data_IF_194761194399
#
_entry.id   IF_194761194399
#
_cell.length_a   1.000
_cell.length_b   1.000
_cell.length_c   1.000
_cell.angle_alpha   90.00
_cell.angle_beta   90.00
_cell.angle_gamma   90.00
#
_symmetry.space_group_name_H-M   'P 1'
#
loop_
_entity.id
_entity.type
_entity.pdbx_description
1 polymer ?
#
# COMPACT_ATOMS: atom_id res chain seq x y z
N UNK A 1 16.53 4.35 6.89
CA UNK A 1 15.21 3.03 5.95
C UNK A 1 16.39 3.19 4.88
N UNK A 2 16.03 1.85 3.83
CA UNK A 2 16.34 0.86 2.66
C UNK A 2 18.11 1.01 2.93
N UNK A 3 18.88 0.90 3.71
CA UNK A 3 19.97 0.77 4.06
C UNK A 3 20.36 -0.77 4.47
N UNK A 4 19.37 -1.67 4.27
CA UNK A 4 19.42 -3.03 4.74
C UNK A 4 19.79 -3.37 6.36
N UNK A 5 19.86 -2.46 7.18
CA UNK A 5 20.02 -2.43 8.59
C UNK A 5 18.91 -1.88 9.17
N UNK A 6 17.97 -0.41 9.01
CA UNK A 6 17.46 -0.18 9.93
C UNK A 6 15.90 -0.81 9.58
N UNK A 7 16.09 -1.74 9.23
CA UNK A 7 14.49 -2.86 8.98
C UNK A 7 13.11 -1.87 8.53
N UNK A 8 13.40 -0.78 8.49
CA UNK A 8 12.41 0.00 7.38
C UNK A 8 12.55 0.43 5.84
N UNK A 9 11.32 1.02 5.09
CA UNK A 9 11.64 0.86 3.62
C UNK A 9 10.74 1.57 3.07
N UNK A 10 11.75 2.31 2.35
CA UNK A 10 10.54 3.72 1.20
C UNK A 10 10.95 4.74 2.48
N UNK A 11 9.92 5.68 1.73
CA UNK A 11 10.01 7.69 2.36
C UNK A 11 8.86 7.71 2.15
N UNK A 12 8.11 7.97 3.37
CA UNK A 12 6.77 9.03 3.60
C UNK A 12 6.81 10.69 4.18
N UNK A 13 6.59 11.29 3.34
CA UNK A 13 6.81 12.74 3.34
C UNK A 13 5.62 13.14 2.92
N UNK A 14 4.67 14.03 4.67
CA UNK A 14 3.08 14.36 4.23
C UNK A 14 2.89 12.76 3.19
N UNK A 15 2.06 13.37 2.14
CA UNK A 15 0.92 12.21 1.42
C UNK A 15 1.87 12.04 -0.02
N UNK A 16 3.22 12.20 0.00
CA UNK A 16 4.30 11.72 -0.79
C UNK A 16 4.51 10.75 -0.66
N UNK A 17 4.90 8.92 -1.28
CA UNK A 17 4.86 8.20 -0.99
C UNK A 17 6.22 7.75 -2.00
N UNK A 18 7.96 6.58 -1.53
CA UNK A 18 8.24 6.62 -2.31
C UNK A 18 8.67 4.93 -1.68
N UNK A 19 8.78 4.04 -2.68
CA UNK A 19 9.18 2.58 -2.09
C UNK A 19 9.99 1.94 -2.72
N UNK A 20 10.24 0.71 -2.95
CA UNK A 20 11.57 0.22 -3.79
C UNK A 20 10.19 -1.01 -4.00
N UNK A 21 9.25 -1.18 -3.49
CA UNK A 21 8.17 -2.78 -3.49
C UNK A 21 8.48 -2.68 -5.21
N UNK A 22 9.04 -3.70 -5.96
CA UNK A 22 9.17 -3.68 -7.29
C UNK A 22 7.40 -4.51 -7.73
N UNK A 23 7.10 -4.68 -8.91
CA UNK A 23 5.65 -5.00 -9.43
C UNK A 23 4.87 -4.12 -8.98
N UNK A 24 3.25 -4.54 -8.85
CA UNK A 24 2.39 -3.62 -9.03
C UNK A 24 2.00 -3.84 -7.33
N UNK A 25 2.40 -2.59 -7.23
CA UNK A 25 2.11 -2.44 -5.92
C UNK A 25 0.86 -1.89 -4.97
N UNK A 26 -0.19 -1.21 -6.20
CA UNK A 26 -1.64 -0.88 -5.47
C UNK A 26 -2.33 -2.00 -5.78
N UNK A 27 -2.29 -2.83 -6.81
CA UNK A 27 -3.71 -4.28 -6.27
C UNK A 27 -3.06 -5.57 -5.64
N UNK A 28 -1.76 -5.09 -4.87
CA UNK A 28 -1.77 -5.93 -3.95
C UNK A 28 -1.27 -5.74 -2.34
N UNK A 29 -1.77 -3.92 -2.23
CA UNK A 29 -1.88 -3.55 -1.28
C UNK A 29 -2.86 -2.76 -0.98
N UNK A 30 -3.90 -2.93 -1.09
CA UNK A 30 -5.61 -2.10 -1.55
C UNK A 30 -5.87 -1.54 -0.27
N UNK A 31 -5.11 -1.83 1.13
CA UNK A 31 -5.46 -0.69 2.16
C UNK A 31 -4.26 0.94 1.59
N UNK A 32 -3.19 0.54 1.04
CA UNK A 32 -2.28 1.40 0.60
C UNK A 32 -3.05 2.44 -0.62
N UNK A 33 -3.38 1.45 -1.62
CA UNK A 33 -4.90 2.29 -2.48
C UNK A 33 -5.77 3.32 -2.08
N UNK A 34 -6.33 2.75 -0.99
CA UNK A 34 -7.23 3.31 -0.21
C UNK A 34 -7.17 4.71 0.93
N UNK A 35 -5.85 4.43 0.95
CA UNK A 35 -4.93 5.61 1.64
C UNK A 35 -4.94 6.86 0.90
N UNK A 36 -4.20 6.16 -0.57
CA UNK A 36 -3.83 7.35 -1.79
C UNK A 36 -5.25 7.96 -2.19
N UNK A 37 -6.43 7.44 -2.41
CA UNK A 37 -7.89 7.64 -2.71
C UNK A 37 -8.14 8.55 -2.09
N UNK A 38 -8.49 8.47 -0.36
CA UNK A 38 -8.96 8.95 0.60
C UNK A 38 -8.03 10.23 0.59
N UNK A 39 -6.92 10.41 0.54
CA UNK A 39 -5.93 11.52 0.70
C UNK A 39 -6.17 12.40 -0.31
N UNK A 40 -6.35 11.85 -1.09
CA UNK A 40 -6.63 12.83 -2.78
C UNK A 40 -8.26 13.28 -2.46
N UNK A 41 -9.18 12.95 -2.49
CA UNK A 41 -10.31 13.06 -2.11
C UNK A 41 -10.43 14.14 -1.17
N UNK A 42 -10.13 13.45 0.21
CA UNK A 42 -10.34 14.55 0.98
C UNK A 42 -9.24 16.23 1.20
N UNK A 43 -7.95 16.10 0.28
CA UNK A 43 -7.61 17.59 -0.06
C UNK A 43 -8.75 18.01 -1.10
N UNK A 44 -9.54 17.38 -2.17
CA UNK A 44 -10.31 18.21 -2.85
C UNK A 44 -11.82 18.32 -2.51
N UNK A 45 -12.22 17.43 -1.46
CA UNK A 45 -13.71 17.59 -1.27
C UNK A 45 -13.70 17.32 0.28
N UNK A 46 -12.52 17.97 1.44
CA UNK A 46 -13.44 17.69 2.69
C UNK A 46 -13.34 16.32 2.95
N UNK A 47 -14.27 16.00 4.11
CA UNK A 47 -13.85 14.71 5.41
C UNK A 47 -14.52 13.84 4.22
N UNK A 48 -14.29 12.92 3.85
CA UNK A 48 -14.59 11.55 3.02
C UNK A 48 -14.55 10.30 3.30
N UNK A 49 -15.53 9.66 3.22
CA UNK A 49 -15.79 8.24 3.64
C UNK A 49 -15.62 6.63 2.61
N UNK A 50 -14.74 6.24 2.31
CA UNK A 50 -14.88 5.34 1.44
C UNK A 50 -15.84 4.03 1.80
N UNK A 51 -16.76 3.81 0.47
CA UNK A 51 -17.17 2.06 0.82
C UNK A 51 -16.60 1.08 0.87
N UNK A 52 -16.42 0.32 1.36
CA UNK A 52 -15.98 -1.32 1.19
C UNK A 52 -15.99 -1.78 0.26
N UNK A 53 -15.42 -2.47 -0.35
CA UNK A 53 -15.32 -3.25 -1.74
C UNK A 53 -14.79 -4.85 -1.31
N UNK A 54 -15.07 -5.63 -1.86
CA UNK A 54 -14.71 -7.36 -1.85
C UNK A 54 -13.34 -6.81 -2.56
N UNK A 55 -12.36 -6.96 -1.35
CA UNK A 55 -10.75 -7.21 -1.45
C UNK A 55 -10.27 -8.71 -1.90
N UNK A 56 -11.10 -9.80 -2.09
CA UNK A 56 -10.65 -10.79 -1.69
C UNK A 56 -9.50 -11.52 -2.90
N UNK A 57 -9.85 -10.78 -4.00
CA UNK A 57 -8.30 -11.52 -4.99
C UNK A 57 -7.03 -10.65 -4.55
N UNK A 58 -7.58 -9.26 -4.59
CA UNK A 58 -6.11 -8.42 -3.45
C UNK A 58 -5.61 -8.86 -2.67
N UNK A 59 -6.22 -9.36 -1.80
CA UNK A 59 -6.03 -10.39 -0.54
C UNK A 59 -5.45 -11.46 -0.43
N UNK A 60 -5.71 -12.32 -1.46
CA UNK A 60 -5.23 -13.64 -1.96
C UNK A 60 -4.17 -13.12 -2.72
N UNK A 61 -4.13 -11.95 -3.78
CA UNK A 61 -2.53 -11.84 -4.35
C UNK A 61 -1.51 -11.56 -3.48
N UNK A 62 -2.07 -10.88 -2.52
CA UNK A 62 -0.87 -10.31 -1.04
C UNK A 62 -0.05 -11.62 -0.81
N UNK A 63 -1.13 -12.50 -0.45
CA UNK A 63 -0.94 -13.87 0.48
C UNK A 63 0.13 -14.75 -0.25
N UNK A 64 -0.23 -14.75 -1.73
CA UNK A 64 0.83 -15.62 -2.85
C UNK A 64 2.18 -14.67 -2.58
N UNK A 65 2.45 -13.51 -2.71
CA UNK A 65 3.30 -13.09 -2.77
C UNK A 65 4.44 -13.30 -1.08
N UNK A 66 3.86 -13.25 0.00
CA UNK A 66 4.02 -13.55 1.41
C UNK A 66 4.28 -14.82 1.57
N UNK A 67 4.00 -15.72 1.08
CA UNK A 67 4.10 -16.92 1.24
C UNK A 67 5.39 -17.36 0.41
N UNK A 68 5.61 -16.72 -1.12
CA UNK A 68 6.73 -16.90 -1.72
C UNK A 68 8.03 -16.13 -1.14
N UNK A 69 8.04 -15.27 -0.63
CA UNK A 69 9.37 -14.58 -0.42
C UNK A 69 10.13 -14.41 1.34
N UNK A 70 8.84 -14.48 1.97
CA UNK A 70 9.05 -14.87 3.71
C UNK A 70 8.78 -15.44 4.69
N UNK A 71 7.91 -17.18 3.84
CA UNK A 71 8.45 -18.44 4.00
C UNK A 71 9.55 -18.75 3.90
N UNK A 72 10.83 -18.39 3.00
CA UNK A 72 11.53 -19.24 3.10
C UNK A 72 12.83 -19.03 3.68
#
# INVERSE_FOLDING_TARGET
>A
GNNGEDKTEGCIYKNVYGTYLHGPVLPKNPEFADILIETALKRKYGKVELTPLDDSLEQQAKQSLIERFVKK
#
